data_IF_499392764556
#
_entry.id   IF_499392764556
#
_cell.length_a   1.000
_cell.length_b   1.000
_cell.length_c   1.000
_cell.angle_alpha   90.00
_cell.angle_beta   90.00
_cell.angle_gamma   90.00
#
_symmetry.space_group_name_H-M   'P 1'
#
loop_
_entity.id
_entity.type
_entity.pdbx_description
1 polymer ?
#
# COMPACT_ATOMS: atom_id res chain seq x y z
N UNK A 1 -11.56 -14.90 -14.79
CA UNK A 1 -10.13 -14.43 -13.85
C UNK A 1 -9.69 -13.23 -15.05
N UNK A 2 -9.95 -12.06 -14.04
CA UNK A 2 -9.31 -11.03 -14.63
C UNK A 2 -7.98 -10.78 -14.78
N UNK A 3 -7.26 -10.06 -15.27
CA UNK A 3 -5.67 -9.66 -14.84
C UNK A 3 -5.63 -9.14 -13.65
N UNK A 4 -6.78 -7.92 -13.54
CA UNK A 4 -7.00 -7.13 -12.08
C UNK A 4 -6.81 -8.29 -10.73
N UNK A 5 -7.42 -9.39 -10.87
CA UNK A 5 -7.47 -10.30 -10.19
C UNK A 5 -6.04 -10.70 -8.85
N UNK A 6 -4.72 -11.03 -9.83
CA UNK A 6 -3.75 -11.17 -9.76
C UNK A 6 -3.52 -9.84 -8.56
N UNK A 7 -3.47 -8.33 -9.19
CA UNK A 7 -3.50 -7.10 -8.42
C UNK A 7 -4.20 -6.73 -7.26
N UNK A 8 -5.61 -7.41 -6.88
CA UNK A 8 -6.24 -7.36 -5.93
C UNK A 8 -5.63 -8.72 -4.90
N UNK A 9 -4.83 -9.68 -5.13
CA UNK A 9 -4.08 -11.30 -4.69
C UNK A 9 -3.19 -10.22 -3.68
N UNK A 10 -2.06 -9.04 -4.42
CA UNK A 10 -1.07 -8.08 -3.78
C UNK A 10 -1.61 -7.72 -2.99
N UNK A 11 -2.64 -6.72 -3.27
CA UNK A 11 -3.50 -5.89 -2.55
C UNK A 11 -3.80 -6.61 -1.00
N UNK A 12 -4.35 -7.81 -0.88
CA UNK A 12 -4.35 -8.60 0.50
C UNK A 12 -3.14 -8.31 1.37
N UNK A 13 -1.90 -8.62 0.47
CA UNK A 13 -0.56 -8.66 1.56
C UNK A 13 -0.14 -7.68 1.40
N UNK A 14 -0.71 -5.88 0.82
CA UNK A 14 -0.24 -5.00 1.24
C UNK A 14 -0.98 -4.56 2.64
N UNK A 15 -2.34 -5.03 2.55
CA UNK A 15 -3.72 -4.58 3.63
C UNK A 15 -2.67 -5.26 4.53
N UNK A 16 -2.21 -6.08 4.92
CA UNK A 16 -1.65 -7.08 6.02
C UNK A 16 -0.44 -6.35 6.67
N UNK A 17 0.16 -5.90 5.64
CA UNK A 17 1.69 -5.28 6.25
C UNK A 17 1.00 -3.98 7.01
N UNK A 18 0.24 -3.21 6.07
CA UNK A 18 -0.51 -2.26 6.45
C UNK A 18 -0.80 -2.14 8.18
N UNK A 19 -1.55 -2.92 8.33
CA UNK A 19 -2.55 -3.38 9.74
C UNK A 19 -1.37 -3.94 11.10
N UNK A 20 0.11 -4.31 10.90
CA UNK A 20 1.42 -4.56 10.98
C UNK A 20 1.68 -3.17 11.70
N UNK A 21 2.43 -2.34 10.37
CA UNK A 21 2.27 -1.10 10.50
C UNK A 21 1.54 -0.36 11.60
N UNK A 22 0.45 0.01 11.10
CA UNK A 22 -0.85 0.67 12.39
C UNK A 22 -0.51 0.18 13.69
N UNK A 23 -0.33 -0.96 13.72
CA UNK A 23 -0.24 -1.67 15.34
C UNK A 23 1.27 -1.22 15.59
N UNK A 24 2.33 -1.35 15.19
CA UNK A 24 3.39 -0.70 15.47
C UNK A 24 3.39 1.15 15.75
N UNK A 25 2.88 1.78 14.72
CA UNK A 25 2.72 3.05 15.33
C UNK A 25 2.03 3.15 16.24
N UNK A 26 0.92 2.64 17.13
CA UNK A 26 0.29 2.77 18.23
C UNK A 26 0.94 2.66 19.71
N UNK A 27 1.74 1.45 18.82
CA UNK A 27 2.65 0.97 20.21
C UNK A 27 3.69 1.57 20.28
N UNK A 28 4.41 2.53 19.37
CA UNK A 28 5.43 3.69 19.14
C UNK A 28 4.83 4.90 20.28
N UNK A 29 3.55 5.35 19.60
CA UNK A 29 2.87 6.82 20.20
C UNK A 29 2.70 6.14 21.84
N UNK A 30 2.13 5.10 22.33
CA UNK A 30 2.13 4.80 23.63
C UNK A 30 3.36 5.03 24.39
N UNK A 31 4.38 5.03 24.12
CA UNK A 31 6.14 4.79 24.50
C UNK A 31 5.76 3.08 24.78
N UNK A 32 5.43 2.61 23.99
CA UNK A 32 6.08 0.98 24.41
C UNK A 32 7.37 0.90 23.64
N UNK A 33 7.75 -0.11 23.56
CA UNK A 33 9.33 -0.79 22.77
C UNK A 33 8.57 -1.05 21.89
N UNK A 34 9.20 -0.75 20.89
CA UNK A 34 9.26 -1.57 19.30
C UNK A 34 10.32 -1.79 18.60
N UNK A 35 10.19 -3.27 17.71
CA UNK A 35 11.24 -3.88 16.61
C UNK A 35 11.83 -2.39 15.55
N UNK A 36 12.81 -2.23 15.47
CA UNK A 36 13.71 -0.88 14.46
C UNK A 36 13.16 -1.59 13.66
N UNK A 37 13.70 -3.22 13.90
CA UNK A 37 13.53 -4.02 12.79
C UNK A 37 12.48 -3.96 11.82
N UNK A 38 11.21 -4.53 12.70
CA UNK A 38 10.04 -4.25 11.79
C UNK A 38 9.51 -2.76 11.23
N UNK A 39 9.95 -1.61 11.38
CA UNK A 39 9.29 -0.75 10.75
C UNK A 39 10.75 -0.80 9.84
N UNK A 40 11.99 -0.97 9.61
CA UNK A 40 13.07 -0.66 8.26
C UNK A 40 12.56 -2.19 7.62
N UNK A 41 11.86 -3.25 8.08
CA UNK A 41 11.36 -4.44 6.93
C UNK A 41 10.01 -3.69 6.44
N UNK A 42 9.35 -2.97 7.08
CA UNK A 42 7.97 -2.65 6.71
C UNK A 42 8.40 -1.33 5.37
N UNK A 43 9.37 -0.61 5.94
CA UNK A 43 9.92 0.35 4.63
C UNK A 43 10.37 -0.41 3.48
N UNK A 44 11.50 -1.09 3.39
CA UNK A 44 11.60 -2.15 2.33
C UNK A 44 10.63 -2.80 1.44
N UNK A 45 9.74 -3.60 2.38
CA UNK A 45 8.11 -3.97 1.78
C UNK A 45 7.69 -2.86 0.93
N UNK A 46 7.79 -1.97 1.71
CA UNK A 46 7.28 -0.83 0.61
C UNK A 46 7.60 -0.39 -0.81
N UNK A 47 8.78 -0.30 -0.67
CA UNK A 47 9.73 -0.04 -1.67
C UNK A 47 9.93 -1.13 -3.03
N UNK A 48 9.98 -2.23 -2.36
CA UNK A 48 10.13 -3.69 -3.00
C UNK A 48 8.74 -4.48 -3.44
N UNK A 49 8.07 -4.71 -2.72
CA UNK A 49 6.87 -4.91 -2.85
C UNK A 49 5.15 -4.21 -3.37
N UNK A 50 5.23 -3.24 -2.62
CA UNK A 50 4.31 -2.45 -3.04
C UNK A 50 4.50 -1.71 -3.84
N UNK A 51 5.77 -0.34 -4.21
CA UNK A 51 5.60 0.12 -4.91
C UNK A 51 6.64 -0.90 -6.24
N UNK A 52 7.72 -1.08 -6.44
CA UNK A 52 8.51 -1.41 -7.49
C UNK A 52 7.92 -2.93 -7.80
N UNK A 53 7.03 -3.96 -7.42
CA UNK A 53 6.74 -4.75 -8.03
C UNK A 53 4.86 -4.63 -8.50
N UNK A 54 4.27 -4.42 -7.48
CA UNK A 54 3.02 -4.14 -7.44
C UNK A 54 2.67 -3.05 -8.28
N UNK A 55 2.77 -1.51 -8.20
CA UNK A 55 2.97 -0.36 -8.94
C UNK A 55 3.47 -0.58 -10.37
N UNK A 56 4.76 -1.46 -9.78
CA UNK A 56 5.78 -1.23 -11.36
C UNK A 56 4.49 -1.94 -12.07
N UNK A 57 3.61 -3.08 -11.92
CA UNK A 57 3.10 -3.44 -13.25
C UNK A 57 1.53 -3.09 -13.37
N UNK A 58 1.06 -1.68 -12.63
CA UNK A 58 0.17 -1.01 -13.12
C UNK A 58 0.65 -0.27 -14.04
N UNK A 59 2.01 0.62 -13.89
CA UNK A 59 2.43 2.10 -14.25
C UNK A 59 2.54 1.47 -15.77
N UNK A 60 3.36 0.18 -15.94
CA UNK A 60 4.49 0.08 -16.74
C UNK A 60 3.69 -0.77 -18.16
N UNK A 61 1.83 -1.76 -17.42
CA UNK A 61 1.29 -2.93 -18.25
C UNK A 61 -0.07 -2.22 -18.17
N UNK A 62 -1.04 -2.01 -16.94
CA UNK A 62 -2.31 -1.68 -16.89
C UNK A 62 -2.78 -0.26 -17.61
N UNK A 63 -1.73 0.60 -16.80
CA UNK A 63 -2.42 1.89 -17.29
C UNK A 63 -2.13 2.48 -18.57
N UNK A 64 -0.69 2.01 -19.04
CA UNK A 64 -0.62 2.30 -20.65
C UNK A 64 -2.10 1.73 -21.45
N UNK A 65 -2.11 0.48 -21.13
CA UNK A 65 -3.44 -0.01 -22.28
C UNK A 65 -4.85 0.66 -21.72
N UNK A 66 -4.92 0.99 -20.71
CA UNK A 66 -6.20 1.73 -19.95
C UNK A 66 -6.28 3.40 -20.60
N UNK A 67 -5.35 3.85 -20.75
CA UNK A 67 -5.25 5.41 -21.70
C UNK A 67 -5.62 4.94 -22.93
N UNK A 68 -4.90 3.95 -23.90
CA UNK A 68 -5.62 3.16 -25.01
C UNK A 68 -6.58 2.99 -25.47
N UNK A 69 -7.28 2.27 -24.40
CA UNK A 69 -8.43 1.64 -24.26
C UNK A 69 -9.45 3.45 -24.23
N UNK A 70 -8.92 4.79 -24.28
CA UNK A 70 -9.76 6.01 -24.06
C UNK A 70 -9.81 6.42 -22.75
N UNK A 71 -9.49 6.16 -21.92
CA UNK A 71 -9.59 6.54 -20.37
C UNK A 71 -8.90 7.92 -20.46
N UNK A 72 -9.60 9.58 -20.23
CA UNK A 72 -8.77 10.89 -20.28
C UNK A 72 -8.31 11.30 -19.52
N UNK A 73 -7.06 11.99 -19.97
CA UNK A 73 -5.91 12.33 -19.44
C UNK A 73 -6.63 13.50 -18.62
N UNK A 74 -6.04 13.35 -16.66
CA UNK A 74 -6.75 13.98 -15.41
C UNK A 74 -7.30 12.83 -15.14
N UNK A 75 -7.95 11.65 -15.80
CA UNK A 75 -8.55 10.88 -15.35
C UNK A 75 -8.11 10.13 -14.10
N UNK A 76 -8.85 8.82 -13.65
CA UNK A 76 -8.70 7.82 -12.71
C UNK A 76 -6.74 7.47 -12.58
N UNK A 77 -6.65 7.37 -13.84
CA UNK A 77 -5.13 6.60 -13.80
C UNK A 77 -3.71 7.87 -13.71
N UNK A 78 -4.02 8.81 -13.86
CA UNK A 78 -3.37 10.24 -13.34
C UNK A 78 -3.89 10.36 -11.77
N UNK A 79 -4.89 10.20 -11.31
CA UNK A 79 -4.85 10.37 -10.16
C UNK A 79 -4.02 9.30 -9.41
N UNK A 80 -4.25 7.75 -9.88
CA UNK A 80 -3.11 6.96 -8.90
C UNK A 80 -1.37 7.12 -8.89
N UNK A 81 -1.14 7.48 -10.27
CA UNK A 81 0.05 7.99 -10.16
C UNK A 81 0.66 8.75 -9.54
N UNK A 82 -0.18 9.99 -9.35
CA UNK A 82 -0.33 11.01 -8.60
C UNK A 82 -0.26 10.33 -6.64
N UNK A 83 -0.92 9.74 -6.57
CA UNK A 83 -0.89 8.98 -5.35
C UNK A 83 0.33 7.93 -5.03
N UNK A 84 0.49 7.32 -5.95
CA UNK A 84 1.89 6.35 -5.68
C UNK A 84 3.52 7.26 -5.54
N UNK A 85 3.65 8.84 -6.28
CA UNK A 85 4.35 9.33 -5.82
C UNK A 85 4.41 9.94 -4.74
N UNK A 86 3.10 10.45 -4.19
CA UNK A 86 2.60 10.85 -2.42
C UNK A 86 3.29 9.50 -1.57
N UNK A 87 3.13 7.74 -2.45
CA UNK A 87 3.61 7.21 -1.37
C UNK A 87 4.81 6.83 -0.97
N UNK A 88 5.33 7.21 -2.33
CA UNK A 88 7.07 7.21 -1.84
C UNK A 88 7.82 8.24 -1.51
N UNK A 89 7.07 9.50 -1.68
CA UNK A 89 7.47 10.32 -0.22
C UNK A 89 7.57 9.89 0.91
N UNK A 90 6.23 9.48 1.43
CA UNK A 90 5.72 9.19 2.50
C UNK A 90 6.54 8.13 3.62
N UNK A 91 6.64 7.41 2.52
CA UNK A 91 8.15 5.74 2.76
C UNK A 91 9.37 6.56 2.41
N UNK A 92 10.29 7.65 2.15
CA UNK A 92 11.00 8.57 2.06
C UNK A 92 11.04 9.32 3.40
N UNK A 93 10.51 9.74 3.87
CA UNK A 93 9.79 10.55 5.09
C UNK A 93 10.36 9.33 6.68
N UNK A 94 9.50 8.46 6.39
CA UNK A 94 9.52 7.43 7.58
C UNK A 94 10.95 6.75 7.37
N UNK A 95 11.64 5.95 6.23
CA UNK A 95 13.13 6.39 6.50
C UNK A 95 13.97 7.43 6.68
N UNK A 96 13.61 8.61 6.48
CA UNK A 96 14.57 9.55 6.89
C UNK A 96 14.65 9.79 8.75
N UNK A 97 13.56 9.39 9.43
CA UNK A 97 13.17 9.44 10.97
C UNK A 97 14.05 8.37 11.39
N UNK A 98 13.73 7.25 10.95
CA UNK A 98 14.40 6.01 10.96
C UNK A 98 15.59 6.19 11.44
N UNK A 99 16.21 6.85 9.91
CA UNK A 99 18.01 6.96 10.40
C UNK A 99 18.36 7.89 11.14
N UNK A 100 17.28 9.00 11.65
CA UNK A 100 17.76 10.15 12.66
C UNK A 100 17.58 9.34 13.78
N UNK A 101 17.19 8.57 14.08
CA UNK A 101 16.97 7.82 15.60
C UNK A 101 18.21 6.84 16.08
N UNK A 102 18.59 5.98 15.27
CA UNK A 102 19.94 5.30 15.04
C UNK A 102 21.35 6.11 15.78
N UNK A 103 21.11 7.29 14.57
CA UNK A 103 22.31 7.89 15.04
C UNK A 103 22.55 9.18 16.50
N UNK A 104 21.19 9.17 17.40
CA UNK A 104 20.92 9.46 18.62
C UNK A 104 21.73 8.63 19.65
N UNK A 105 22.33 9.06 20.80
CA UNK A 105 23.25 8.25 21.62
C UNK A 105 22.25 8.46 22.89
N UNK A 106 21.37 6.84 22.57
CA UNK A 106 20.43 6.39 23.48
C UNK A 106 19.85 5.25 22.97
N UNK A 107 19.43 4.24 24.32
CA UNK A 107 18.83 3.21 24.19
C UNK A 107 17.32 3.08 23.82
N UNK A 108 16.75 4.26 24.06
CA UNK A 108 15.43 5.05 24.34
C UNK A 108 15.19 5.71 22.71
N UNK A 109 14.08 5.46 22.06
CA UNK A 109 13.34 6.54 21.18
C UNK A 109 13.29 8.41 21.88
N UNK A 110 13.52 9.36 21.64
CA UNK A 110 12.97 10.47 22.44
C UNK A 110 11.82 10.61 22.23
N UNK A 111 10.63 11.16 23.04
CA UNK A 111 9.53 11.39 22.76
C UNK A 111 8.55 12.14 21.85
N UNK A 112 9.47 13.16 21.52
CA UNK A 112 9.43 13.84 19.93
C UNK A 112 10.03 13.04 19.39
N UNK A 113 10.62 12.02 18.58
CA UNK A 113 10.28 11.50 17.73
C UNK A 113 9.91 10.53 17.87
N UNK A 114 8.89 10.18 18.69
CA UNK A 114 8.30 8.69 18.96
C UNK A 114 7.03 9.54 18.06
N UNK A 115 6.37 10.47 18.99
CA UNK A 115 5.29 11.53 17.58
C UNK A 115 5.72 11.36 16.42
N UNK A 116 6.45 11.57 15.78
CA UNK A 116 6.73 12.18 14.38
C UNK A 116 6.86 10.86 13.58
N UNK A 117 7.78 10.06 14.16
CA UNK A 117 7.53 8.69 13.76
C UNK A 117 6.22 8.06 13.76
N UNK A 118 5.01 7.82 14.39
CA UNK A 118 3.93 7.54 14.65
C UNK A 118 3.34 7.96 13.45
N UNK A 119 3.12 9.40 13.66
CA UNK A 119 2.18 10.12 12.76
C UNK A 119 2.48 9.85 11.19
N UNK A 120 4.28 9.73 10.87
CA UNK A 120 4.28 9.38 9.16
C UNK A 120 3.75 8.28 8.94
N UNK A 121 3.92 7.01 10.10
CA UNK A 121 3.68 5.70 10.00
C UNK A 121 2.12 6.12 9.73
N UNK A 122 1.30 6.16 10.15
CA UNK A 122 -0.25 6.37 10.04
C UNK A 122 -0.63 7.14 8.81
N UNK A 123 0.22 8.33 8.56
CA UNK A 123 -0.10 9.09 7.28
C UNK A 123 -0.03 8.04 5.59
N UNK A 124 1.53 7.59 5.66
CA UNK A 124 1.64 6.23 4.57
C UNK A 124 -0.19 4.74 5.08
N UNK A 125 -0.12 4.62 6.03
CA UNK A 125 -1.15 3.41 5.79
C UNK A 125 -2.60 4.03 5.88
N UNK A 126 -2.83 4.93 5.83
CA UNK A 126 -4.26 5.67 5.59
C UNK A 126 -4.15 6.34 4.47
N UNK A 127 -2.99 6.40 3.59
CA UNK A 127 -2.92 6.64 2.43
C UNK A 127 -2.72 5.89 1.47
N UNK A 128 -2.46 4.30 1.55
CA UNK A 128 -1.73 3.46 0.82
C UNK A 128 -3.47 2.51 1.05
N UNK A 129 -4.19 2.48 1.93
CA UNK A 129 -5.28 1.71 2.42
C UNK A 129 -6.31 2.27 1.63
N UNK A 130 -6.30 4.19 1.53
CA UNK A 130 -7.56 5.15 0.45
C UNK A 130 -7.15 4.57 -1.11
N UNK A 131 -5.95 4.66 -1.73
CA UNK A 131 -5.38 4.69 -2.74
C UNK A 131 -5.89 2.96 -3.15
N UNK A 132 -5.51 1.94 -2.67
CA UNK A 132 -5.72 0.40 -2.86
C UNK A 132 -7.48 0.79 -2.92
N UNK A 133 -8.17 0.88 -2.35
CA UNK A 133 -9.40 0.94 -2.20
C UNK A 133 -10.36 1.94 -3.65
N UNK A 134 -10.09 2.61 -3.98
CA UNK A 134 -9.89 3.69 -5.04
C UNK A 134 -9.49 2.62 -6.61
N UNK A 135 -8.35 1.65 -6.16
CA UNK A 135 -8.28 0.62 -7.27
C UNK A 135 -9.12 -0.35 -7.01
N UNK A 136 -9.11 -1.19 -6.08
CA UNK A 136 -10.23 -2.27 -5.75
C UNK A 136 -11.69 -2.16 -6.26
N UNK A 137 -12.18 -0.95 -5.68
CA UNK A 137 -13.41 -0.29 -5.86
C UNK A 137 -13.78 0.24 -7.46
N UNK A 138 -13.19 1.10 -8.17
CA UNK A 138 -13.57 1.65 -9.16
C UNK A 138 -12.62 1.41 -10.71
N UNK A 139 -11.25 1.74 -10.34
CA UNK A 139 -10.35 1.61 -11.41
C UNK A 139 -10.07 0.17 -11.83
N UNK A 140 -10.08 -0.94 -10.77
CA UNK A 140 -10.26 -2.69 -11.83
C UNK A 140 -11.37 -2.61 -11.88
N UNK A 141 -12.59 -2.14 -11.66
CA UNK A 141 -13.90 -2.76 -12.50
C UNK A 141 -13.93 -1.82 -13.81
N UNK A 142 -13.61 -0.75 -13.73
CA UNK A 142 -13.20 0.23 -14.92
C UNK A 142 -12.76 -0.63 -16.39
N UNK A 143 -10.94 -1.33 -15.92
CA UNK A 143 -10.45 -2.55 -16.43
C UNK A 143 -11.29 -3.23 -16.62
N UNK A 144 -11.84 -4.34 -16.00
CA UNK A 144 -12.47 -5.48 -15.94
C UNK A 144 -13.73 -5.18 -17.47
N UNK A 145 -14.08 -4.12 -17.33
CA UNK A 145 -15.18 -3.95 -18.12
C UNK A 145 -14.98 -3.24 -19.68
N UNK A 146 -13.44 -2.67 -19.40
CA UNK A 146 -12.91 -1.74 -20.83
C UNK A 146 -12.13 -3.14 -21.26
N UNK A 147 -11.83 -3.82 -20.81
CA UNK A 147 -10.66 -4.97 -21.93
C UNK A 147 -11.89 -5.88 -22.23
N UNK A 148 -11.27 -6.21 -23.69
CA UNK A 148 -11.76 -7.68 -24.35
C UNK A 148 -11.10 -8.83 -23.35
N UNK A 149 -11.68 -10.08 -23.56
CA UNK A 149 -11.15 -11.39 -23.04
C UNK A 149 -10.10 -11.32 -23.86
N UNK A 150 -9.77 -11.39 -24.65
CA UNK A 150 -8.42 -11.43 -25.28
C UNK A 150 -7.20 -10.69 -24.70
N UNK A 151 -7.22 -9.58 -24.86
CA UNK A 151 -6.44 -8.46 -24.13
C UNK A 151 -6.37 -8.90 -22.51
N UNK A 152 -7.73 -8.92 -22.08
CA UNK A 152 -7.46 -9.22 -20.25
C UNK A 152 -6.70 -10.13 -20.36
N UNK A 153 -6.63 -11.71 -21.28
CA UNK A 153 -6.24 -12.86 -21.28
C UNK A 153 -4.62 -12.61 -21.30
N UNK A 154 -4.47 -11.81 -22.08
CA UNK A 154 -3.03 -11.11 -22.80
C UNK A 154 -1.95 -10.64 -21.45
N UNK A 155 -2.63 -9.06 -20.63
CA UNK A 155 -2.50 -8.47 -20.05
C UNK A 155 -2.12 -9.20 -18.53
N UNK A 156 -3.10 -10.93 -18.56
CA UNK A 156 -2.83 -11.35 -17.57
C UNK A 156 -1.73 -12.42 -17.53
N UNK A 157 -1.41 -12.58 -18.78
CA UNK A 157 0.00 -13.69 -19.06
C UNK A 157 1.16 -12.77 -19.22
N UNK A 158 1.40 -10.92 -19.10
CA UNK A 158 2.14 -10.58 -18.75
C UNK A 158 2.73 -10.11 -17.52
N UNK A 159 1.46 -9.62 -16.67
CA UNK A 159 1.46 -9.90 -15.24
C UNK A 159 2.09 -10.50 -14.78
N UNK A 160 1.78 -12.48 -14.94
CA UNK A 160 2.66 -13.46 -14.50
C UNK A 160 3.69 -13.75 -14.94
N UNK A 161 4.30 -13.19 -16.17
CA UNK A 161 6.00 -13.10 -16.80
C UNK A 161 6.83 -11.85 -16.01
N UNK A 162 5.95 -10.77 -15.75
CA UNK A 162 6.85 -9.61 -14.65
C UNK A 162 6.18 -10.05 -13.25
N UNK A 163 6.00 -10.69 -12.76
CA UNK A 163 5.74 -11.74 -11.40
C UNK A 163 7.21 -12.10 -10.72
N UNK A 164 7.81 -13.23 -12.47
CA UNK A 164 9.19 -13.91 -12.03
C UNK A 164 10.14 -12.66 -12.50
N UNK A 165 9.75 -11.69 -13.73
CA UNK A 165 11.17 -10.47 -13.55
C UNK A 165 11.19 -9.86 -12.55
N UNK A 166 10.20 -9.37 -11.45
CA UNK A 166 10.20 -8.35 -10.89
C UNK A 166 10.95 -8.99 -9.28
N UNK A 167 10.13 -10.51 -8.95
CA UNK A 167 10.20 -10.58 -7.94
C UNK A 167 10.69 -12.72 -7.73
N UNK A 168 11.67 -12.28 -7.05
CA UNK A 168 12.05 -14.14 -7.11
C UNK A 168 10.88 -14.72 -6.06
N UNK A 169 11.18 -15.92 -6.41
CA UNK A 169 9.93 -17.28 -5.31
C UNK A 169 10.82 -16.81 -4.01
N UNK A 170 11.64 -16.62 -3.97
CA UNK A 170 13.08 -16.59 -2.61
C UNK A 170 12.80 -15.09 -1.83
N UNK A 171 12.54 -14.49 -3.06
CA UNK A 171 11.84 -12.90 -2.16
C UNK A 171 10.24 -12.65 -2.19
N UNK A 172 9.72 -13.41 -2.57
CA UNK A 172 7.70 -13.67 -2.21
C UNK A 172 7.95 -14.16 -1.05
N UNK A 173 8.81 -15.32 -1.11
CA UNK A 173 8.36 -16.20 0.24
C UNK A 173 8.86 -15.81 1.79
N UNK A 174 10.29 -14.63 1.52
CA UNK A 174 10.76 -13.52 2.39
C UNK A 174 9.10 -12.77 3.01
N UNK A 175 8.77 -12.11 2.06
CA UNK A 175 7.70 -11.29 2.52
C UNK A 175 6.76 -11.77 3.02
N UNK A 176 6.25 -13.42 2.74
CA UNK A 176 5.06 -14.14 3.43
C UNK A 176 5.45 -14.38 4.80
N UNK A 177 6.85 -14.74 4.93
CA UNK A 177 7.37 -14.93 6.04
C UNK A 177 7.55 -13.77 7.31
N UNK A 178 7.80 -13.19 6.87
CA UNK A 178 7.49 -11.52 7.47
C UNK A 178 6.03 -11.16 7.53
N UNK A 179 5.26 -10.99 7.15
CA UNK A 179 3.73 -10.78 7.47
C UNK A 179 3.48 -11.60 8.42
N UNK A 180 3.49 -13.12 8.14
CA UNK A 180 2.97 -14.58 9.35
C UNK A 180 4.09 -14.45 10.48
N UNK A 181 4.89 -13.59 10.54
CA UNK A 181 6.21 -13.48 12.12
C UNK A 181 5.09 -12.75 12.43
N UNK A 182 4.97 -11.14 11.87
CA UNK A 182 4.73 -10.20 12.21
C UNK A 182 2.96 -9.93 12.88
N UNK A 183 2.15 -10.48 12.24
CA UNK A 183 0.97 -10.63 12.70
C UNK A 183 1.12 -11.83 13.99
N UNK A 184 1.65 -13.08 14.06
CA UNK A 184 1.50 -13.52 14.98
C UNK A 184 1.96 -12.80 16.08
N UNK A 185 3.55 -11.70 16.15
CA UNK A 185 3.88 -11.86 17.13
C UNK A 185 3.50 -10.72 18.01
N UNK A 186 2.34 -9.82 16.97
CA UNK A 186 1.68 -8.12 17.44
C UNK A 186 0.28 -9.35 17.78
N UNK A 187 -0.12 -10.65 17.62
CA UNK A 187 -1.54 -11.21 18.02
C UNK A 187 -2.68 -10.69 17.20
N UNK A 188 -2.44 -10.26 15.97
CA UNK A 188 -3.34 -9.50 14.57
C UNK A 188 -4.23 -10.93 14.72
N UNK A 189 -5.32 -10.53 14.09
CA UNK A 189 -5.92 -12.28 14.15
C UNK A 189 -5.80 -11.98 12.46
N UNK A 190 -5.66 -13.61 12.18
CA UNK A 190 -5.12 -14.23 10.90
C UNK A 190 -6.38 -13.89 9.80
N UNK A 191 -6.18 -13.17 8.45
CA UNK A 191 -7.22 -13.09 7.20
C UNK A 191 -7.53 -11.73 7.06
N UNK A 192 -8.35 -11.57 5.64
CA UNK A 192 -8.16 -10.53 5.17
C UNK A 192 -9.04 -9.40 5.12
N UNK A 193 -10.26 -9.74 5.75
CA UNK A 193 -11.37 -9.04 5.85
C UNK A 193 -11.59 -8.88 7.68
N UNK A 194 -10.90 -7.92 8.33
CA UNK A 194 -11.20 -7.86 9.69
C UNK A 194 -11.18 -5.98 9.72
N UNK A 195 -12.66 -5.52 10.40
CA UNK A 195 -12.59 -4.30 10.97
C UNK A 195 -11.30 -3.91 11.63
N UNK A 196 -11.32 -2.28 11.59
CA UNK A 196 -9.90 -1.96 12.83
C UNK A 196 -9.84 -2.56 13.67
N UNK A 197 -8.76 -2.72 14.06
CA UNK A 197 -8.58 -3.22 15.43
C UNK A 197 -9.19 -1.70 16.96
N UNK A 198 -9.51 -2.47 17.89
CA UNK A 198 -9.75 -0.75 18.87
C UNK A 198 -8.45 -0.59 18.99
N UNK A 199 -8.16 1.10 18.98
CA UNK A 199 -6.54 1.56 19.58
C UNK A 199 -5.99 1.64 18.14
N UNK A 200 -6.18 0.90 16.69
CA UNK A 200 -5.70 1.80 15.63
C UNK A 200 -6.80 2.55 15.27
N UNK A 201 -6.33 3.93 14.83
CA UNK A 201 -7.57 4.84 14.57
C UNK A 201 -7.95 3.83 13.34
N UNK A 202 -9.12 3.75 13.30
CA UNK A 202 -10.27 3.55 12.29
C UNK A 202 -10.54 4.91 11.48
N UNK A 203 -9.94 4.82 10.44
CA UNK A 203 -10.26 5.62 9.45
C UNK A 203 -11.25 5.21 8.12
N UNK A 204 -12.57 5.91 7.64
CA UNK A 204 -13.49 6.02 6.97
C UNK A 204 -14.26 4.69 6.68
N UNK A 205 -15.38 4.63 7.46
CA UNK A 205 -16.11 3.96 6.81
C UNK A 205 -16.56 4.15 6.10
N UNK A 206 -17.40 3.08 5.07
CA UNK A 206 -17.96 3.02 3.51
C UNK A 206 -17.08 3.11 2.42
N UNK A 207 -17.82 1.95 1.71
CA UNK A 207 -17.65 2.74 -0.25
C UNK A 207 -18.37 3.92 -0.60
N UNK A 208 -19.47 4.59 0.06
CA UNK A 208 -19.70 5.72 -0.19
C UNK A 208 -19.47 7.13 0.11
N UNK A 209 -18.43 7.08 1.10
CA UNK A 209 -17.57 8.00 1.54
C UNK A 209 -16.41 7.97 0.49
N UNK A 210 -15.70 6.68 0.05
CA UNK A 210 -14.65 7.21 -1.17
C UNK A 210 -15.02 7.88 -2.47
N UNK A 211 -16.37 7.20 -2.82
CA UNK A 211 -16.56 7.73 -3.94
C UNK A 211 -17.20 9.38 -3.94
N UNK A 212 -17.55 9.54 -2.92
CA UNK A 212 -17.51 10.89 -2.66
C UNK A 212 -16.22 11.74 -2.80
N UNK A 213 -15.59 11.36 -1.73
CA UNK A 213 -14.07 11.84 -1.65
C UNK A 213 -13.39 12.08 -2.65
N UNK A 214 -13.57 11.42 -3.65
CA UNK A 214 -12.96 11.26 -5.11
C UNK A 214 -13.63 12.06 -5.77
N UNK A 215 -14.93 12.27 -5.72
CA UNK A 215 -16.09 13.57 -6.42
C UNK A 215 -15.28 14.60 -6.34
N UNK A 216 -15.33 14.59 -4.99
CA UNK A 216 -14.56 15.95 -4.46
C UNK A 216 -13.01 16.78 -4.75
N UNK A 217 -12.18 15.62 -4.64
CA UNK A 217 -11.22 16.06 -5.10
C UNK A 217 -11.06 16.39 -6.93
N UNK A 218 -11.74 15.21 -7.67
CA UNK A 218 -12.06 15.43 -8.82
C UNK A 218 -12.18 16.86 -8.97
N UNK A 219 -13.12 17.74 -8.25
CA UNK A 219 -13.76 19.10 -8.35
C UNK A 219 -13.50 20.33 -7.67
N UNK A 220 -11.93 19.89 -7.52
CA UNK A 220 -11.46 20.64 -6.57
C UNK A 220 -10.25 21.89 -7.60
N UNK A 221 -10.15 20.93 -8.81
CA UNK A 221 -9.73 21.71 -9.80
C UNK A 221 -10.75 23.04 -11.25
N UNK A 222 -11.03 23.64 -10.04
CA UNK A 222 -11.53 24.71 -11.03
C UNK A 222 -10.62 26.00 -10.61
#
# INVERSE_FOLDING_TARGET
MHATDILRQEHRQIKRVLRILDCAAAKVRAGEEVDLDLLRQGVKFAREYADMFHHGKEEELLFPRLREKGLPPGGPVDVMIREHVMGRDYVGEIDTILNTIVKGEGEDIATEDREELADAILRYTAHLSRHIQKEDMILFNIADQMLSGEEDAKLHREFTAADVDLMSEADQARWQEFIDTWEKTLELPEGEDQEPMPGCLAFMDSPDEAVDLIKKELKQED
#
